data_IF_568480645222
#
_entry.id   IF_568480645222
#
_cell.length_a   1.000
_cell.length_b   1.000
_cell.length_c   1.000
_cell.angle_alpha   90.00
_cell.angle_beta   90.00
_cell.angle_gamma   90.00
#
_symmetry.space_group_name_H-M   'P 1'
#
loop_
_entity.id
_entity.type
_entity.pdbx_description
1 polymer ?
#
# COMPACT_ATOMS: atom_id res chain seq x y z
N UNK A 1 -42.42 -19.29 -5.91
CA UNK A 1 -41.54 -18.07 -6.28
C UNK A 1 -39.34 -18.22 -5.54
N UNK A 2 -38.91 -19.34 -5.49
CA UNK A 2 -38.08 -19.36 -4.45
C UNK A 2 -36.73 -20.61 -4.99
N UNK A 3 -36.96 -21.05 -6.20
CA UNK A 3 -36.26 -21.49 -6.92
C UNK A 3 -35.29 -20.97 -7.70
N UNK A 4 -35.04 -20.16 -7.97
CA UNK A 4 -33.85 -19.39 -8.86
C UNK A 4 -32.94 -18.82 -8.70
N UNK A 5 -32.36 -18.58 -7.30
CA UNK A 5 -31.59 -18.63 -6.82
C UNK A 5 -30.22 -18.48 -7.16
N UNK A 6 -29.61 -19.53 -7.90
CA UNK A 6 -27.99 -19.93 -7.92
C UNK A 6 -28.27 -19.36 -9.43
N UNK A 7 -28.88 -19.51 -10.10
CA UNK A 7 -28.41 -18.96 -11.56
C UNK A 7 -28.41 -17.00 -11.76
N UNK A 8 -28.68 -16.18 -10.67
CA UNK A 8 -28.70 -15.01 -10.68
C UNK A 8 -27.29 -14.50 -10.19
N UNK A 9 -26.75 -15.74 -9.14
CA UNK A 9 -25.17 -15.24 -8.69
C UNK A 9 -23.81 -14.70 -9.81
N UNK A 10 -23.92 -15.34 -10.48
CA UNK A 10 -23.30 -15.67 -11.46
C UNK A 10 -23.67 -14.29 -12.68
N UNK A 11 -24.41 -13.66 -12.65
CA UNK A 11 -24.81 -12.69 -13.30
C UNK A 11 -24.97 -11.19 -12.29
N UNK A 12 -25.10 -11.32 -11.41
CA UNK A 12 -24.43 -10.42 -10.33
C UNK A 12 -23.57 -9.09 -10.42
N UNK A 13 -22.32 -10.52 -10.49
CA UNK A 13 -20.79 -9.60 -10.28
C UNK A 13 -20.63 -9.37 -11.63
N UNK A 14 -20.98 -9.92 -12.77
CA UNK A 14 -20.54 -9.22 -14.26
C UNK A 14 -22.13 -8.04 -14.53
N UNK A 15 -22.61 -7.99 -13.55
CA UNK A 15 -23.46 -6.89 -13.87
C UNK A 15 -23.20 -5.89 -13.02
N UNK A 16 -22.45 -6.03 -11.61
CA UNK A 16 -21.97 -5.15 -11.14
C UNK A 16 -20.98 -4.30 -11.61
N UNK A 17 -20.03 -5.11 -11.92
CA UNK A 17 -19.06 -4.37 -12.64
C UNK A 17 -19.00 -3.65 -13.76
N UNK A 18 -20.13 -4.40 -14.74
CA UNK A 18 -20.47 -2.96 -15.54
C UNK A 18 -21.50 -1.86 -15.71
N UNK A 19 -22.35 -1.97 -14.50
CA UNK A 19 -23.36 -1.21 -14.26
C UNK A 19 -22.48 -0.22 -13.17
N UNK A 20 -21.94 -0.49 -12.12
CA UNK A 20 -21.11 0.09 -10.91
C UNK A 20 -19.63 0.53 -11.84
N UNK A 21 -18.91 -0.15 -12.52
CA UNK A 21 -17.51 0.55 -12.25
C UNK A 21 -17.66 1.32 -14.26
N UNK A 22 -18.46 0.75 -15.29
CA UNK A 22 -18.41 0.66 -16.30
C UNK A 22 -19.68 1.68 -17.12
N UNK A 23 -19.93 1.70 -16.52
CA UNK A 23 -21.33 3.16 -16.72
C UNK A 23 -20.95 4.35 -16.95
N UNK A 24 -21.65 4.81 -18.22
CA UNK A 24 -21.22 6.37 -18.63
C UNK A 24 -21.08 7.37 -17.32
N UNK A 25 -22.29 7.26 -16.52
CA UNK A 25 -22.79 8.38 -15.47
C UNK A 25 -22.14 8.05 -13.92
N UNK A 26 -21.60 7.10 -14.25
CA UNK A 26 -20.35 7.05 -12.82
C UNK A 26 -18.94 6.96 -13.55
N UNK A 27 -18.38 6.86 -14.71
CA UNK A 27 -17.87 7.47 -14.87
C UNK A 27 -17.33 9.24 -15.16
N UNK A 28 -18.37 10.07 -15.21
CA UNK A 28 -18.44 11.15 -15.41
C UNK A 28 -18.14 11.83 -14.37
N UNK A 29 -18.33 11.69 -12.87
CA UNK A 29 -18.06 11.22 -11.24
C UNK A 29 -16.94 10.66 -10.83
N UNK A 30 -15.89 11.22 -10.85
CA UNK A 30 -14.56 10.95 -10.58
C UNK A 30 -14.69 10.01 -9.22
N UNK A 31 -15.10 10.87 -7.86
CA UNK A 31 -15.16 9.74 -6.97
C UNK A 31 -16.10 8.80 -6.21
N UNK A 32 -16.96 8.76 -7.26
CA UNK A 32 -18.21 8.14 -7.58
C UNK A 32 -17.45 6.78 -7.90
N UNK A 33 -16.88 6.86 -9.48
CA UNK A 33 -16.12 6.27 -9.97
C UNK A 33 -14.95 4.88 -9.69
N UNK A 34 -14.17 6.27 -8.60
CA UNK A 34 -13.15 5.38 -7.80
C UNK A 34 -13.78 4.68 -6.35
N UNK A 35 -14.52 5.31 -6.32
CA UNK A 35 -15.42 4.14 -4.73
C UNK A 35 -15.77 2.97 -5.42
N UNK A 36 -16.80 3.15 -6.84
CA UNK A 36 -17.14 1.82 -7.27
C UNK A 36 -16.39 0.82 -7.93
N UNK A 37 -15.16 1.14 -8.26
CA UNK A 37 -14.17 0.31 -9.11
C UNK A 37 -13.66 0.06 -7.99
N UNK A 38 -12.77 0.41 -6.35
CA UNK A 38 -12.17 -0.20 -5.49
C UNK A 38 -13.27 -1.20 -4.69
N UNK A 39 -14.52 -0.89 -4.76
CA UNK A 39 -15.79 -1.56 -4.27
C UNK A 39 -15.95 -2.95 -4.87
N UNK A 40 -15.70 -2.97 -6.30
CA UNK A 40 -15.94 -4.14 -7.13
C UNK A 40 -15.12 -5.07 -7.00
N UNK A 41 -13.85 -4.36 -7.14
CA UNK A 41 -12.78 -5.50 -6.74
C UNK A 41 -12.48 -6.21 -5.43
N UNK A 42 -12.54 -5.34 -4.59
CA UNK A 42 -12.46 -6.22 -2.95
C UNK A 42 -14.26 -7.43 -3.05
N UNK A 43 -15.44 -7.16 -3.97
CA UNK A 43 -16.06 -7.89 -3.70
C UNK A 43 -15.74 -9.30 -5.04
N UNK A 44 -15.25 -8.84 -5.87
CA UNK A 44 -14.81 -9.76 -6.54
C UNK A 44 -13.63 -11.05 -5.67
N UNK A 45 -12.53 -10.06 -5.33
CA UNK A 45 -12.23 -11.34 -4.23
C UNK A 45 -12.59 -12.24 -3.28
N UNK A 46 -13.48 -10.87 -2.52
CA UNK A 46 -14.21 -11.93 -1.63
C UNK A 46 -15.32 -13.06 -1.91
N UNK A 47 -15.57 -12.62 -3.37
CA UNK A 47 -16.45 -14.16 -3.76
C UNK A 47 -15.72 -14.98 -4.45
N UNK A 48 -14.38 -14.45 -5.61
CA UNK A 48 -13.98 -15.66 -6.14
C UNK A 48 -12.79 -16.13 -6.40
N UNK A 49 -12.09 -15.35 -5.29
CA UNK A 49 -10.80 -15.72 -5.06
C UNK A 49 -9.97 -15.88 -3.28
N UNK A 50 -11.14 -15.39 -2.48
CA UNK A 50 -11.13 -15.61 -0.97
C UNK A 50 -11.85 -17.18 -0.63
N UNK A 51 -11.32 -17.56 -0.91
CA UNK A 51 -12.23 -19.43 -0.42
C UNK A 51 -12.46 -19.01 1.15
N UNK A 52 -11.82 -18.99 1.99
CA UNK A 52 -11.86 -18.82 3.06
C UNK A 52 -13.10 -17.68 3.22
N UNK A 53 -13.25 -16.63 3.36
CA UNK A 53 -13.85 -15.99 3.33
C UNK A 53 -15.58 -16.01 2.53
N UNK A 54 -15.26 -16.78 1.33
CA UNK A 54 -16.93 -17.33 0.48
C UNK A 54 -17.13 -18.15 0.95
N UNK A 55 -16.60 -19.08 1.89
CA UNK A 55 -17.15 -20.59 2.62
C UNK A 55 -17.27 -19.52 4.04
N UNK A 56 -16.54 -19.10 4.51
CA UNK A 56 -17.40 -18.12 5.88
C UNK A 56 -17.85 -17.18 6.67
N UNK A 57 -18.19 -16.75 5.15
CA UNK A 57 -19.40 -15.21 5.45
C UNK A 57 -20.76 -15.67 4.72
N UNK A 58 -20.70 -16.85 4.12
CA UNK A 58 -21.55 -16.84 3.21
C UNK A 58 -22.25 -18.23 3.39
N UNK A 59 -23.56 -18.25 3.49
CA UNK A 59 -24.09 -20.04 3.78
C UNK A 59 -24.21 -20.92 2.36
N UNK A 60 -22.70 -21.12 1.88
CA UNK A 60 -22.75 -21.80 0.83
C UNK A 60 -23.20 -23.41 0.26
N UNK A 61 -23.38 -23.50 1.86
CA UNK A 61 -23.88 -25.28 1.73
C UNK A 61 -25.65 -24.90 1.52
N UNK A 62 -26.49 -23.63 1.72
CA UNK A 62 -27.58 -23.85 1.52
C UNK A 62 -27.97 -22.83 0.35
N UNK A 63 -27.24 -21.95 0.06
CA UNK A 63 -27.22 -21.27 -1.34
C UNK A 63 -26.22 -21.22 -2.42
N UNK A 64 -25.62 -22.31 -2.44
CA UNK A 64 -24.37 -22.23 -2.93
C UNK A 64 -23.13 -21.85 -3.30
N UNK A 65 -22.33 -21.94 -3.99
CA UNK A 65 -20.87 -20.98 -3.95
C UNK A 65 -21.37 -19.47 -4.65
N UNK A 66 -21.12 -18.49 -4.41
CA UNK A 66 -21.21 -17.59 -4.86
C UNK A 66 -20.60 -16.76 -6.02
N UNK A 67 -19.58 -17.61 -6.33
CA UNK A 67 -19.16 -17.64 -8.15
C UNK A 67 -18.58 -19.09 -8.05
N UNK A 68 -19.63 -19.55 -9.66
CA UNK A 68 -19.12 -20.90 -9.50
C UNK A 68 -17.38 -21.10 -9.85
N UNK A 69 -17.00 -22.06 -9.30
CA UNK A 69 -15.72 -23.15 -9.42
C UNK A 69 -14.99 -22.45 -11.30
N UNK A 70 -15.92 -22.31 -11.76
CA UNK A 70 -15.06 -22.25 -13.43
C UNK A 70 -15.41 -20.31 -13.45
N UNK A 71 -15.87 -19.66 -12.86
CA UNK A 71 -16.00 -18.11 -13.20
C UNK A 71 -14.29 -17.56 -13.51
N UNK A 72 -14.58 -17.23 -14.39
CA UNK A 72 -12.94 -16.24 -14.69
C UNK A 72 -13.11 -15.29 -14.79
N UNK A 73 -14.03 -14.05 -14.35
CA UNK A 73 -13.90 -12.85 -14.70
C UNK A 73 -12.84 -12.01 -13.98
N UNK A 74 -12.42 -12.30 -13.11
CA UNK A 74 -11.18 -12.05 -12.31
C UNK A 74 -10.41 -11.71 -13.36
N UNK A 75 -10.14 -13.16 -14.14
CA UNK A 75 -8.76 -13.25 -14.99
C UNK A 75 -9.09 -12.71 -16.66
N UNK A 76 -9.92 -13.03 -17.13
CA UNK A 76 -10.77 -12.77 -18.33
C UNK A 76 -11.41 -11.29 -18.31
N UNK A 77 -12.26 -10.02 -17.35
CA UNK A 77 -12.81 -9.54 -17.27
C UNK A 77 -12.47 -8.16 -16.44
N UNK A 78 -11.73 -8.66 -15.53
CA UNK A 78 -11.34 -7.34 -14.11
C UNK A 78 -10.26 -7.16 -14.33
N UNK A 79 -9.07 -8.12 -14.72
CA UNK A 79 -7.96 -7.67 -14.63
C UNK A 79 -7.67 -7.00 -16.06
N UNK A 80 -8.33 -7.44 -17.01
CA UNK A 80 -7.09 -7.03 -18.42
C UNK A 80 -8.11 -5.52 -18.83
N UNK A 81 -9.38 -5.14 -17.72
CA UNK A 81 -9.63 -4.04 -18.65
C UNK A 81 -9.07 -2.54 -17.39
N UNK A 82 -8.82 -3.27 -16.04
CA UNK A 82 -7.94 -2.34 -14.80
C UNK A 82 -6.44 -2.51 -15.21
N UNK A 83 -5.87 -3.46 -16.31
CA UNK A 83 -4.56 -3.13 -16.47
C UNK A 83 -4.46 -2.49 -18.16
N UNK A 84 -5.55 -2.25 -18.69
CA UNK A 84 -5.70 -1.26 -19.52
C UNK A 84 -6.17 0.06 -19.18
N UNK A 85 -6.64 0.41 -18.26
CA UNK A 85 -6.94 1.71 -17.42
C UNK A 85 -5.63 2.07 -16.78
N UNK A 86 -5.28 1.28 -16.31
CA UNK A 86 -3.64 1.49 -15.48
C UNK A 86 -2.54 1.75 -16.36
N UNK A 87 -2.52 1.11 -17.86
CA UNK A 87 -1.49 2.06 -19.00
C UNK A 87 -2.05 3.04 -19.38
N UNK A 88 -3.28 3.15 -19.44
CA UNK A 88 -4.00 4.62 -19.92
C UNK A 88 -3.39 6.05 -18.83
N UNK A 89 -4.08 5.51 -17.53
CA UNK A 89 -3.33 6.20 -16.89
C UNK A 89 -1.90 6.60 -16.43
N UNK A 90 -1.06 6.01 -16.50
CA UNK A 90 0.57 6.25 -16.48
C UNK A 90 0.97 6.38 -17.70
N UNK A 91 0.38 6.78 -19.19
CA UNK A 91 0.70 7.28 -20.16
C UNK A 91 0.77 8.43 -20.32
N UNK A 92 -0.66 8.91 -19.75
CA UNK A 92 -1.00 10.33 -19.60
C UNK A 92 -0.87 10.97 -18.15
N UNK A 93 -0.02 10.39 -17.98
CA UNK A 93 0.73 11.03 -16.34
C UNK A 93 -0.44 11.91 -15.46
N UNK A 94 -1.45 10.48 -15.58
CA UNK A 94 -2.85 10.54 -14.66
C UNK A 94 -2.24 10.27 -13.58
N UNK A 95 -1.54 10.73 -12.24
CA UNK A 95 -0.76 9.92 -11.24
C UNK A 95 -2.40 9.06 -10.39
N UNK A 96 -3.42 10.26 -10.04
CA UNK A 96 -4.63 9.94 -8.98
C UNK A 96 -5.32 8.80 -9.34
N UNK A 97 -5.76 8.40 -11.06
CA UNK A 97 -6.07 7.20 -11.87
C UNK A 97 -5.20 5.97 -11.52
N UNK A 98 -3.94 6.48 -11.64
CA UNK A 98 -2.56 5.18 -11.72
C UNK A 98 -3.08 4.60 -10.39
N UNK A 99 -3.16 5.56 -9.63
CA UNK A 99 -2.98 5.18 -7.92
C UNK A 99 -4.89 4.38 -7.76
N UNK A 100 -5.28 4.65 -8.36
CA UNK A 100 -6.89 3.72 -7.70
C UNK A 100 -6.76 2.73 -8.66
N UNK A 101 -6.51 2.75 -9.89
CA UNK A 101 -6.17 1.15 -10.69
C UNK A 101 -5.38 0.33 -10.17
N UNK A 102 -3.80 0.97 -9.49
CA UNK A 102 -2.94 -0.16 -8.97
C UNK A 102 -4.24 -0.71 -7.59
N UNK A 103 -4.47 0.12 -6.88
CA UNK A 103 -5.41 -0.38 -5.74
C UNK A 103 -6.32 -0.92 -5.92
N UNK A 104 -6.59 -0.70 -7.14
CA UNK A 104 -8.15 -2.01 -7.49
C UNK A 104 -7.37 -3.52 -8.07
N UNK A 105 -6.61 -3.32 -8.72
CA UNK A 105 -5.82 -4.70 -8.90
C UNK A 105 -5.39 -5.54 -7.83
N UNK A 106 -4.70 -4.38 -6.79
CA UNK A 106 -4.39 -5.42 -5.57
C UNK A 106 -5.31 -5.66 -5.02
N UNK A 107 -6.20 -5.02 -5.09
CA UNK A 107 -7.90 -5.52 -4.06
C UNK A 107 -8.17 -7.01 -4.75
N UNK A 108 -8.15 -7.20 -5.76
CA UNK A 108 -8.45 -8.83 -6.65
C UNK A 108 -8.10 -9.47 -6.08
N UNK A 109 -6.57 -9.31 -5.29
CA UNK A 109 -5.63 -10.38 -5.00
C UNK A 109 -5.61 -12.03 -5.59
N UNK A 110 -5.47 -11.77 -6.90
CA UNK A 110 -5.38 -13.04 -7.54
C UNK A 110 -3.83 -12.55 -8.26
N UNK A 111 -3.43 -13.98 -8.36
CA UNK A 111 -1.92 -14.48 -8.62
C UNK A 111 -1.20 -13.24 -10.03
N UNK A 112 -2.81 -13.35 -11.50
CA UNK A 112 -2.76 -12.63 -12.26
C UNK A 112 -2.14 -11.39 -11.90
N UNK A 113 -2.21 -10.72 -10.91
CA UNK A 113 -1.87 -9.01 -11.28
C UNK A 113 -0.42 -9.27 -11.24
N UNK A 114 0.80 -9.89 -10.98
CA UNK A 114 2.08 -10.00 -10.54
C UNK A 114 2.54 -9.74 -12.35
N UNK A 115 1.73 -10.77 -13.51
CA UNK A 115 2.03 -10.26 -14.54
C UNK A 115 1.47 -8.86 -15.32
N UNK A 116 0.72 -8.11 -14.44
CA UNK A 116 0.16 -6.36 -15.09
C UNK A 116 1.39 -5.80 -14.34
N UNK A 117 1.52 -5.94 -13.27
CA UNK A 117 2.50 -5.01 -12.08
C UNK A 117 4.27 -5.19 -12.66
N UNK A 118 4.46 -6.30 -13.54
CA UNK A 118 5.72 -6.85 -13.95
C UNK A 118 6.87 -5.63 -14.94
N UNK A 119 5.80 -5.35 -15.80
CA UNK A 119 6.09 -4.05 -16.44
C UNK A 119 7.19 -2.93 -16.14
N UNK A 120 5.89 -2.30 -15.35
CA UNK A 120 6.21 -1.44 -14.21
C UNK A 120 7.37 -1.58 -13.21
N UNK A 121 7.12 -2.72 -12.95
CA UNK A 121 7.94 -3.08 -11.59
C UNK A 121 9.54 -3.23 -12.52
N UNK A 122 9.80 -3.65 -13.29
CA UNK A 122 10.93 -4.32 -14.41
C UNK A 122 11.38 -2.73 -15.37
N UNK A 123 10.74 -1.74 -14.87
CA UNK A 123 10.80 -0.45 -15.60
C UNK A 123 10.51 -0.18 -17.28
N UNK A 124 10.16 -1.46 -17.74
CA UNK A 124 9.48 -1.58 -18.94
C UNK A 124 8.40 -0.57 -19.65
N UNK A 125 8.08 -0.28 -18.41
CA UNK A 125 6.46 0.38 -18.44
C UNK A 125 6.64 1.96 -17.13
N UNK A 126 5.99 2.88 -18.71
CA UNK A 126 6.19 4.44 -17.52
C UNK A 126 5.61 3.92 -16.44
N UNK A 127 6.13 4.27 -14.85
CA UNK A 127 5.68 4.55 -14.10
C UNK A 127 6.14 5.43 -13.15
N UNK A 128 6.26 5.97 -12.47
CA UNK A 128 7.10 6.71 -11.15
C UNK A 128 7.49 5.99 -9.76
N UNK A 129 8.54 6.23 -9.32
CA UNK A 129 9.00 5.38 -7.99
C UNK A 129 7.99 5.22 -6.54
N UNK A 130 7.40 6.22 -6.73
CA UNK A 130 5.81 6.33 -5.96
C UNK A 130 4.68 5.74 -6.71
N UNK A 131 4.58 5.22 -8.21
CA UNK A 131 3.65 4.36 -8.58
C UNK A 131 4.20 2.63 -8.41
N UNK A 132 5.63 3.10 -8.60
CA UNK A 132 5.70 1.30 -8.18
C UNK A 132 6.34 0.66 -6.39
N UNK A 133 6.12 1.60 -6.01
CA UNK A 133 6.11 1.32 -4.57
C UNK A 133 4.17 1.26 -3.58
N UNK A 134 3.42 1.96 -4.34
CA UNK A 134 1.60 1.56 -4.30
C UNK A 134 1.75 0.27 -4.98
N UNK A 135 2.36 -0.33 -6.43
CA UNK A 135 2.09 -1.47 -6.72
C UNK A 135 2.56 -2.51 -5.86
N UNK A 136 3.61 -2.21 -5.06
CA UNK A 136 4.71 -3.71 -4.08
C UNK A 136 3.34 -3.44 -2.69
N UNK A 137 3.18 -2.07 -2.45
CA UNK A 137 1.77 -2.10 -1.63
C UNK A 137 0.77 -2.61 -1.63
N UNK A 138 0.16 -2.71 -2.80
CA UNK A 138 -1.49 -3.40 -2.60
C UNK A 138 -1.15 -4.47 -3.48
N UNK A 139 0.12 -5.79 -3.25
CA UNK A 139 0.42 -7.08 -3.38
C UNK A 139 0.07 -7.90 -1.74
N UNK A 140 -0.87 -6.60 -1.21
CA UNK A 140 -1.15 -7.22 0.61
C UNK A 140 -1.91 -8.37 0.54
N UNK A 141 -3.37 -8.09 -0.31
CA UNK A 141 -4.35 -9.67 -0.63
C UNK A 141 -3.43 -10.50 -1.32
N UNK A 142 -2.97 -10.43 -1.83
CA UNK A 142 -2.21 -11.31 -3.19
C UNK A 142 -0.76 -12.10 -2.06
N UNK A 143 -0.53 -11.85 -1.30
CA UNK A 143 0.68 -12.23 0.07
C UNK A 143 0.03 -12.70 0.87
N UNK A 144 -1.46 -12.59 1.08
CA UNK A 144 -1.63 -14.06 2.14
C UNK A 144 -2.80 -14.83 1.57
N UNK A 145 -2.85 -15.18 0.59
CA UNK A 145 -4.24 -15.48 -0.37
C UNK A 145 -3.05 -16.45 -1.39
N UNK A 146 -2.42 -15.92 -1.95
CA UNK A 146 -1.56 -17.08 -2.61
C UNK A 146 0.29 -16.69 -2.37
N UNK A 147 0.78 -17.14 -0.75
CA UNK A 147 1.64 -17.34 -0.71
C UNK A 147 3.18 -17.16 -1.42
N UNK A 148 3.49 -18.75 -2.34
CA UNK A 148 3.77 -19.38 -2.97
C UNK A 148 4.16 -18.06 -3.82
N UNK A 149 3.19 -17.62 -4.50
CA UNK A 149 2.87 -16.98 -6.11
C UNK A 149 3.93 -15.52 -5.75
N UNK A 150 3.85 -15.03 -4.40
CA UNK A 150 3.70 -13.80 -3.83
C UNK A 150 5.47 -13.51 -3.80
N UNK A 151 5.70 -14.81 -2.89
CA UNK A 151 7.49 -15.01 -2.41
C UNK A 151 8.38 -14.63 -2.97
N UNK A 152 8.48 -15.52 -4.38
CA UNK A 152 9.61 -15.04 -5.80
C UNK A 152 9.23 -13.70 -6.14
N UNK A 153 8.30 -13.20 -6.34
CA UNK A 153 8.57 -11.58 -7.04
C UNK A 153 8.95 -10.70 -5.69
N UNK A 154 8.07 -11.00 -4.67
CA UNK A 154 8.65 -10.09 -3.32
C UNK A 154 10.16 -10.03 -3.38
N UNK A 155 10.59 -11.12 -3.00
CA UNK A 155 11.64 -11.91 -2.71
C UNK A 155 12.78 -10.56 -3.66
N UNK A 156 13.03 -11.05 -5.10
CA UNK A 156 13.79 -10.59 -6.29
C UNK A 156 13.59 -8.96 -5.75
N UNK A 157 12.21 -8.21 -5.55
CA UNK A 157 12.23 -6.49 -5.00
C UNK A 157 13.25 -6.20 -4.17
N UNK A 158 12.96 -7.52 -2.86
CA UNK A 158 13.68 -7.29 -1.97
C UNK A 158 15.54 -7.34 -1.54
N UNK A 159 15.85 -8.00 -2.36
CA UNK A 159 16.98 -8.08 -2.93
C UNK A 159 18.10 -7.68 -3.99
N UNK A 160 17.07 -6.90 -4.77
CA UNK A 160 17.54 -6.15 -5.55
C UNK A 160 18.13 -4.69 -5.04
N UNK A 161 19.36 -4.84 -4.70
CA UNK A 161 19.75 -3.48 -4.64
C UNK A 161 19.73 -2.24 -4.87
N UNK A 162 20.10 -2.51 -6.75
CA UNK A 162 19.17 -1.05 -7.75
C UNK A 162 18.24 -0.74 -7.14
N UNK A 163 17.13 -1.09 -6.31
CA UNK A 163 15.81 -0.55 -6.13
C UNK A 163 15.94 0.49 -4.58
N UNK A 164 15.18 0.97 -4.89
CA UNK A 164 14.91 2.07 -3.66
C UNK A 164 14.75 1.71 -2.66
N UNK A 165 14.57 2.49 -1.36
CA UNK A 165 14.61 1.53 0.44
C UNK A 165 13.39 1.07 -0.02
N UNK A 166 12.54 2.22 -0.22
CA UNK A 166 10.54 1.95 -0.18
C UNK A 166 10.29 0.93 -0.28
N UNK A 167 10.75 0.20 -2.01
CA UNK A 167 10.33 -0.67 -2.91
C UNK A 167 10.73 -1.67 -1.80
N UNK A 168 11.93 -1.66 -1.62
CA UNK A 168 12.69 -3.33 -0.79
C UNK A 168 12.15 -3.09 0.97
N UNK A 169 11.81 -1.81 1.44
CA UNK A 169 11.10 -2.02 2.65
C UNK A 169 9.46 -2.68 2.66
N UNK A 170 8.41 -2.06 1.20
CA UNK A 170 7.62 -2.60 1.36
C UNK A 170 7.21 -3.80 0.92
N UNK A 171 8.35 -4.45 -0.07
CA UNK A 171 8.55 -6.46 -0.23
C UNK A 171 8.73 -7.07 0.85
N UNK A 172 9.64 -6.58 1.71
CA UNK A 172 9.86 -7.01 3.38
C UNK A 172 8.50 -7.04 3.73
N UNK A 173 7.55 -5.83 4.07
CA UNK A 173 6.65 -6.06 4.78
C UNK A 173 5.48 -6.71 4.37
N UNK A 174 5.58 -7.22 3.00
CA UNK A 174 4.25 -8.07 2.39
C UNK A 174 5.36 -9.22 2.50
N UNK A 175 6.89 -9.89 2.29
CA UNK A 175 7.22 -11.05 2.65
C UNK A 175 6.70 -11.72 3.99
N UNK A 176 6.45 -10.88 4.97
CA UNK A 176 6.06 -11.47 6.83
C UNK A 176 4.62 -12.34 6.38
N UNK A 177 4.06 -11.58 5.44
CA UNK A 177 2.71 -11.78 5.00
C UNK A 177 2.31 -13.17 4.70
N UNK A 178 3.24 -13.72 3.83
CA UNK A 178 3.37 -15.13 3.40
C UNK A 178 3.92 -16.32 4.23
N UNK A 179 3.78 -15.92 5.57
CA UNK A 179 4.60 -17.08 6.17
C UNK A 179 5.87 -17.67 5.71
N UNK A 180 6.82 -16.44 5.61
CA UNK A 180 8.31 -17.17 4.90
C UNK A 180 8.96 -18.67 6.12
N UNK A 181 9.40 -19.14 5.47
CA UNK A 181 10.36 -20.13 5.84
C UNK A 181 11.50 -19.88 6.54
N UNK A 182 11.97 -20.48 7.84
CA UNK A 182 13.54 -19.92 8.67
C UNK A 182 14.53 -20.14 7.58
N UNK A 183 15.09 -20.56 6.81
CA UNK A 183 15.60 -20.35 5.59
C UNK A 183 15.61 -18.79 5.05
N UNK A 184 14.50 -18.89 4.73
CA UNK A 184 14.53 -17.29 4.02
C UNK A 184 14.62 -16.33 4.74
N UNK A 185 14.30 -16.08 6.40
CA UNK A 185 15.04 -15.33 7.17
C UNK A 185 15.49 -15.46 7.73
N UNK A 186 16.35 -16.86 7.56
CA UNK A 186 17.70 -16.52 8.10
C UNK A 186 18.81 -16.32 7.19
N UNK A 187 18.52 -16.34 6.20
CA UNK A 187 18.74 -15.43 4.71
C UNK A 187 18.56 -13.08 4.56
N UNK A 188 17.44 -13.55 5.11
CA UNK A 188 17.64 -11.97 4.97
C UNK A 188 17.76 -11.25 6.21
N UNK A 189 18.26 -12.28 7.51
CA UNK A 189 18.67 -11.51 8.76
C UNK A 189 20.28 -11.26 8.72
N UNK A 190 21.21 -12.48 8.07
CA UNK A 190 22.65 -12.58 7.85
C UNK A 190 22.61 -11.19 6.59
N UNK A 191 21.88 -10.99 5.67
CA UNK A 191 22.08 -10.09 4.42
C UNK A 191 21.87 -8.67 5.02
N UNK A 192 21.61 -8.52 6.52
CA UNK A 192 21.41 -6.94 7.17
C UNK A 192 22.85 -6.24 7.57
N UNK A 193 23.83 -7.42 7.95
CA UNK A 193 25.00 -6.74 8.12
C UNK A 193 26.09 -6.67 6.41
N UNK A 194 25.86 -7.05 5.48
CA UNK A 194 26.06 -7.19 4.36
C UNK A 194 25.21 -6.02 3.37
N UNK A 195 24.06 -5.41 3.50
CA UNK A 195 23.13 -4.71 2.83
C UNK A 195 23.87 -3.23 3.22
N UNK A 196 24.15 -2.54 2.37
CA UNK A 196 23.90 -0.98 2.58
C UNK A 196 23.29 0.08 2.97
N UNK A 197 22.00 -0.42 2.79
CA UNK A 197 20.42 0.80 3.32
C UNK A 197 20.24 0.33 4.84
N UNK A 198 20.12 1.65 5.27
CA UNK A 198 20.05 1.00 7.03
C UNK A 198 18.53 1.16 7.15
N UNK A 199 17.92 1.63 6.16
CA UNK A 199 16.24 1.52 6.36
C UNK A 199 15.53 0.24 5.49
N UNK A 200 16.38 -0.35 5.01
CA UNK A 200 15.54 -1.77 4.53
C UNK A 200 16.95 -2.49 5.79
N UNK A 201 17.94 -2.45 6.25
CA UNK A 201 18.13 -3.27 7.51
C UNK A 201 17.49 -3.19 9.05
N UNK A 202 16.85 -2.11 8.90
CA UNK A 202 15.99 -1.71 10.62
C UNK A 202 14.49 -2.34 10.01
N UNK A 203 13.65 -2.30 8.43
CA UNK A 203 12.78 -2.86 8.58
C UNK A 203 12.92 -4.85 8.59
N UNK A 204 13.64 -5.57 7.58
CA UNK A 204 14.10 -6.76 8.13
C UNK A 204 14.56 -7.36 9.82
N UNK A 205 14.80 -6.01 10.56
CA UNK A 205 15.45 -6.62 12.02
C UNK A 205 14.15 -6.39 12.55
N UNK A 206 13.19 -5.35 12.66
CA UNK A 206 12.41 -5.20 13.64
C UNK A 206 11.07 -6.05 12.91
N UNK A 207 11.08 -6.58 11.72
CA UNK A 207 10.07 -7.28 11.48
C UNK A 207 10.46 -8.69 12.00
N UNK A 208 11.86 -9.00 12.23
CA UNK A 208 12.15 -10.91 12.80
C UNK A 208 12.32 -10.53 13.91
N UNK A 209 12.59 -9.25 14.60
CA UNK A 209 12.56 -9.12 16.06
C UNK A 209 11.16 -9.56 16.46
N UNK A 210 10.24 -8.79 15.74
CA UNK A 210 8.36 -8.88 16.44
C UNK A 210 8.06 -9.88 15.96
N UNK A 211 7.86 -10.33 14.84
CA UNK A 211 7.45 -11.75 14.35
C UNK A 211 7.78 -12.91 15.55
N UNK A 212 9.17 -13.30 15.75
CA UNK A 212 9.86 -14.28 16.94
C UNK A 212 8.47 -13.68 18.27
N UNK A 213 7.77 -13.23 18.86
CA UNK A 213 7.37 -12.40 19.80
C UNK A 213 5.85 -12.84 19.95
N UNK A 214 5.38 -13.26 18.55
CA UNK A 214 3.87 -13.36 18.23
C UNK A 214 3.49 -14.50 19.04
N UNK A 215 2.27 -14.98 19.57
CA UNK A 215 1.61 -15.64 20.61
C UNK A 215 0.39 -16.31 19.70
N UNK A 216 0.05 -15.72 18.82
CA UNK A 216 -1.27 -16.03 18.48
C UNK A 216 -1.35 -17.41 17.77
N UNK A 217 -1.64 -18.55 17.97
CA UNK A 217 -1.84 -20.20 17.51
C UNK A 217 -1.83 -20.25 16.03
N UNK A 218 -2.21 -19.34 15.07
CA UNK A 218 -2.54 -19.45 13.57
C UNK A 218 -1.02 -18.64 12.70
N UNK A 219 -0.15 -17.57 13.85
CA UNK A 219 1.42 -17.38 13.51
C UNK A 219 2.39 -18.32 14.16
N UNK A 220 2.05 -18.79 14.86
CA UNK A 220 3.14 -20.00 15.73
C UNK A 220 4.11 -20.42 14.73
N UNK A 221 4.16 -20.55 13.82
CA UNK A 221 4.96 -21.51 12.63
C UNK A 221 5.82 -19.74 11.77
N UNK A 222 5.36 -18.98 12.01
CA UNK A 222 6.56 -17.30 11.60
C UNK A 222 6.75 -17.41 12.44
N UNK A 223 5.68 -17.27 14.35
CA UNK A 223 7.43 -16.71 14.95
C UNK A 223 8.70 -17.61 15.62
N UNK A 224 8.00 -19.12 15.53
CA UNK A 224 9.33 -19.77 15.32
C UNK A 224 10.57 -19.79 14.24
N UNK A 225 10.02 -19.82 12.88
CA UNK A 225 10.81 -19.51 11.80
C UNK A 225 11.49 -17.82 12.21
N UNK A 226 11.06 -17.08 12.78
CA UNK A 226 11.68 -15.60 13.25
C UNK A 226 12.21 -16.07 14.36
N UNK A 227 12.34 -16.47 15.58
CA UNK A 227 13.23 -17.04 16.42
C UNK A 227 14.59 -17.29 15.81
N UNK A 228 14.45 -18.58 14.97
CA UNK A 228 14.96 -19.02 14.45
C UNK A 228 16.43 -18.66 13.55
N UNK A 229 15.96 -17.27 13.16
CA UNK A 229 16.64 -15.94 12.69
C UNK A 229 17.11 -14.91 13.27
N UNK A 230 16.77 -14.64 14.59
CA UNK A 230 16.94 -13.75 15.02
C UNK A 230 18.34 -13.44 15.90
N UNK A 231 19.16 -14.75 15.90
CA UNK A 231 20.75 -14.23 15.88
C UNK A 231 21.95 -14.41 14.73
N UNK A 232 21.06 -14.21 13.88
CA UNK A 232 21.81 -13.86 12.60
C UNK A 232 21.77 -12.49 12.12
N UNK A 233 20.50 -11.93 12.71
CA UNK A 233 20.31 -10.37 12.60
C UNK A 233 21.80 -9.30 12.98
N UNK A 234 22.29 -8.53 11.99
CA UNK A 234 23.10 -7.39 12.48
C UNK A 234 23.04 -6.91 14.05
N UNK A 235 23.84 -6.77 15.02
CA UNK A 235 24.27 -6.42 15.92
C UNK A 235 23.38 -4.41 16.10
N UNK A 236 23.71 -3.84 15.08
CA UNK A 236 23.20 -2.65 14.61
C UNK A 236 22.04 -2.10 15.07
N UNK A 237 22.01 -0.71 16.40
CA UNK A 237 20.95 -0.69 16.22
C UNK A 237 20.48 0.61 15.38
N UNK A 238 18.52 0.85 15.00
CA UNK A 238 18.16 1.76 13.94
C UNK A 238 17.11 2.67 15.36
N UNK A 239 17.52 3.69 15.24
CA UNK A 239 16.50 4.52 15.41
C UNK A 239 14.84 4.67 14.42
N UNK A 240 13.96 5.87 15.42
CA UNK A 240 12.75 5.94 14.60
C UNK A 240 12.94 6.55 13.30
N UNK A 241 14.00 7.07 12.53
CA UNK A 241 14.09 7.70 11.30
C UNK A 241 13.79 6.32 10.25
N UNK A 242 14.13 5.17 10.83
CA UNK A 242 14.56 4.59 9.99
C UNK A 242 13.10 3.34 9.73
N UNK A 243 12.55 3.02 8.64
CA UNK A 243 11.89 2.07 8.41
C UNK A 243 11.97 1.12 9.40
N UNK A 244 10.35 0.73 9.80
CA UNK A 244 10.16 -0.66 10.98
C UNK A 244 8.47 -1.04 10.36
N UNK A 245 8.86 -2.28 11.11
CA UNK A 245 7.68 -3.71 10.97
C UNK A 245 7.50 -4.03 12.27
N UNK A 246 6.48 -3.42 13.01
CA UNK A 246 5.95 -4.08 14.08
C UNK A 246 4.70 -4.89 14.41
N UNK A 247 4.65 -6.51 14.48
CA UNK A 247 3.95 -7.03 14.72
C UNK A 247 3.73 -7.01 16.11
N UNK A 248 2.89 -7.79 16.62
CA UNK A 248 2.46 -7.67 17.84
C UNK A 248 0.85 -8.60 17.54
N UNK A 249 1.02 -9.81 18.67
CA UNK A 249 -0.67 -10.03 18.78
C UNK A 249 -1.12 -10.55 19.87
N UNK A 250 -2.56 -10.89 20.26
CA UNK A 250 -2.56 -11.14 21.65
C UNK A 250 -3.57 -12.41 21.24
N UNK A 251 -3.96 -13.21 22.47
CA UNK A 251 -4.58 -14.10 22.17
C UNK A 251 -5.13 -14.64 23.93
N UNK A 252 -6.56 -15.35 23.65
CA UNK A 252 -7.72 -15.40 24.97
C UNK A 252 -8.07 -16.54 24.57
N UNK A 253 -7.21 -17.65 24.94
CA UNK A 253 -7.35 -19.07 24.54
C UNK A 253 -8.86 -19.42 24.64
N UNK A 254 -9.25 -19.20 26.29
CA UNK A 254 -10.98 -19.54 26.77
C UNK A 254 -11.87 -19.26 25.38
N UNK A 255 -11.60 -17.96 24.79
CA UNK A 255 -12.54 -17.49 24.37
C UNK A 255 -12.67 -17.32 22.80
N UNK A 256 -11.21 -18.47 22.92
CA UNK A 256 -11.19 -18.81 20.75
C UNK A 256 -10.77 -17.43 20.47
N UNK A 257 -10.36 -16.20 20.77
CA UNK A 257 -10.32 -14.75 20.57
C UNK A 257 -9.15 -14.23 20.12
N UNK A 258 -8.27 -14.13 19.06
CA UNK A 258 -7.01 -13.34 18.77
C UNK A 258 -7.18 -12.17 18.10
N UNK A 259 -6.11 -11.25 18.38
CA UNK A 259 -5.98 -9.88 17.63
C UNK A 259 -4.58 -9.77 17.35
N UNK A 260 -4.56 -9.38 15.98
CA UNK A 260 -3.14 -9.12 15.51
C UNK A 260 -3.10 -7.62 15.09
N UNK A 261 -1.69 -6.99 15.84
CA UNK A 261 -1.81 -6.01 15.15
C UNK A 261 -0.05 -5.26 14.67
N UNK A 262 -0.31 -4.98 13.12
CA UNK A 262 0.64 -4.73 12.33
C UNK A 262 0.73 -3.35 11.96
N UNK A 263 2.10 -2.59 12.63
CA UNK A 263 2.47 -0.78 12.26
C UNK A 263 3.81 -0.96 11.33
N UNK A 264 3.57 -0.65 10.04
CA UNK A 264 4.69 -0.37 9.27
C UNK A 264 5.06 1.05 9.05
N UNK A 265 6.17 1.56 9.19
CA UNK A 265 7.11 2.64 8.75
C UNK A 265 7.91 2.51 7.41
N UNK A 266 7.74 3.21 6.69
CA UNK A 266 8.42 3.22 5.71
C UNK A 266 9.57 5.09 5.65
N UNK A 267 10.53 5.25 6.25
CA UNK A 267 11.47 6.05 6.36
C UNK A 267 11.57 7.24 5.20
N UNK A 268 11.66 8.28 5.65
CA UNK A 268 11.70 9.36 4.61
C UNK A 268 13.44 9.61 4.74
N UNK A 269 14.21 10.21 3.51
CA UNK A 269 15.20 10.45 3.65
C UNK A 269 15.13 12.51 2.90
N UNK A 270 14.76 12.95 3.22
CA UNK A 270 13.94 14.32 3.12
C UNK A 270 13.03 15.10 4.17
N UNK A 271 12.82 13.89 5.28
CA UNK A 271 12.00 14.10 6.36
C UNK A 271 12.30 13.48 7.70
N UNK A 272 12.45 13.75 8.87
CA UNK A 272 11.71 12.66 10.17
C UNK A 272 10.81 12.26 10.30
N UNK A 273 9.58 12.56 9.46
CA UNK A 273 8.68 11.99 9.14
C UNK A 273 8.73 10.63 7.69
N UNK A 274 8.23 9.83 8.63
CA UNK A 274 8.03 8.70 7.80
C UNK A 274 7.21 8.96 6.21
N UNK A 275 7.12 9.01 5.32
CA UNK A 275 6.77 9.06 4.21
C UNK A 275 5.49 7.81 3.44
N UNK A 276 5.85 6.64 4.23
CA UNK A 276 4.45 6.01 4.87
C UNK A 276 4.60 5.47 5.93
N UNK A 277 3.30 5.12 6.26
CA UNK A 277 2.84 4.66 7.14
C UNK A 277 1.67 3.83 7.34
N UNK A 278 1.70 2.26 7.46
CA UNK A 278 0.12 1.50 7.63
C UNK A 278 0.08 1.05 8.77
N UNK A 279 -1.14 0.82 9.37
CA UNK A 279 -1.64 0.48 10.48
C UNK A 279 -2.81 -0.99 10.24
N UNK A 280 -2.87 -2.18 10.90
CA UNK A 280 -3.84 -3.29 10.36
C UNK A 280 -3.84 -3.83 11.46
N UNK A 281 -5.15 -3.80 12.19
CA UNK A 281 -5.64 -5.15 12.97
C UNK A 281 -6.78 -5.51 12.41
N UNK A 282 -6.35 -6.98 13.00
CA UNK A 282 -7.43 -8.09 12.57
C UNK A 282 -7.66 -8.78 14.12
N UNK A 283 -9.16 -9.08 14.09
CA UNK A 283 -9.45 -10.04 14.85
C UNK A 283 -9.70 -11.36 14.39
N UNK A 284 -8.76 -12.64 15.07
CA UNK A 284 -9.46 -14.43 14.86
C UNK A 284 -10.00 -14.44 16.21
N UNK A 285 -11.43 -15.24 15.39
CA UNK A 285 -12.63 -15.32 15.96
C UNK A 285 -13.10 -16.71 15.45
N UNK A 286 -12.73 -17.72 16.82
CA UNK A 286 -13.04 -19.31 16.55
C UNK A 286 -12.18 -19.94 15.03
N UNK A 287 -11.08 -19.39 15.06
CA UNK A 287 -9.88 -19.31 13.71
C UNK A 287 -9.99 -18.68 12.50
N UNK A 288 -11.73 -18.15 12.46
CA UNK A 288 -12.12 -17.40 11.58
C UNK A 288 -11.30 -15.63 11.65
N UNK A 289 -10.45 -15.16 10.97
CA UNK A 289 -9.49 -13.88 10.61
C UNK A 289 -10.43 -12.96 9.79
N UNK A 290 -11.00 -11.86 10.44
CA UNK A 290 -11.79 -11.00 10.25
C UNK A 290 -10.68 -9.61 10.32
N UNK A 291 -10.52 -9.03 9.09
CA UNK A 291 -10.07 -7.45 8.45
C UNK A 291 -11.03 -6.57 9.45
N UNK A 292 -10.64 -6.15 10.85
CA UNK A 292 -11.11 -5.12 11.32
C UNK A 292 -10.70 -3.54 10.68
N UNK A 293 -9.51 -2.89 11.08
CA UNK A 293 -9.45 -1.82 10.42
C UNK A 293 -8.09 -1.88 9.83
N UNK A 294 -7.70 -1.05 8.63
CA UNK A 294 -6.42 -1.48 8.37
C UNK A 294 -6.73 0.56 7.50
N UNK A 295 -5.50 1.13 7.96
CA UNK A 295 -5.43 2.58 7.85
C UNK A 295 -3.90 2.47 6.64
N UNK A 296 -3.65 3.05 5.83
CA UNK A 296 -1.93 3.43 5.15
C UNK A 296 -2.21 4.96 4.85
N UNK A 297 -1.29 5.65 4.97
CA UNK A 297 -0.69 6.50 4.16
C UNK A 297 0.56 6.37 3.30
N UNK A 298 0.78 7.20 2.31
CA UNK A 298 1.92 7.34 1.75
C UNK A 298 2.43 8.47 1.12
N UNK A 299 3.29 9.02 0.60
CA UNK A 299 3.68 9.96 -0.24
C UNK A 299 4.79 10.22 -1.11
N UNK A 300 5.32 10.62 -2.14
CA UNK A 300 6.56 10.44 -3.02
C UNK A 300 7.54 11.48 -1.77
N UNK A 301 7.69 12.31 -1.42
CA UNK A 301 8.04 13.42 -0.57
C UNK A 301 7.43 13.92 0.50
N UNK A 302 7.61 13.80 1.56
CA UNK A 302 7.41 14.13 2.55
C UNK A 302 7.81 16.19 2.41
N UNK A 303 8.52 16.53 2.38
CA UNK A 303 8.64 17.82 2.21
C UNK A 303 7.90 18.49 1.23
N UNK A 304 8.10 17.99 -0.20
CA UNK A 304 7.37 18.42 -0.93
C UNK A 304 5.82 18.44 -0.67
N UNK A 305 5.28 17.65 0.37
CA UNK A 305 3.43 17.59 0.35
C UNK A 305 3.18 18.35 1.53
N UNK A 306 4.19 18.67 2.59
CA UNK A 306 4.24 19.52 3.37
C UNK A 306 4.41 20.91 2.86
N UNK A 307 5.38 21.68 1.89
CA UNK A 307 5.36 22.53 1.54
C UNK A 307 4.17 23.09 0.75
N UNK A 308 3.61 22.04 -0.01
CA UNK A 308 2.47 22.13 -0.87
C UNK A 308 1.25 22.79 0.26
N UNK A 309 0.84 21.67 1.17
CA UNK A 309 -0.13 21.82 2.12
C UNK A 309 0.17 23.65 3.00
N UNK A 310 1.61 23.79 3.36
CA UNK A 310 1.80 25.27 3.80
C UNK A 310 1.84 25.97 2.47
N UNK A 311 1.80 25.93 1.05
CA UNK A 311 1.19 26.95 0.40
C UNK A 311 0.20 26.98 0.11
N UNK A 312 -0.73 25.93 0.67
CA UNK A 312 -2.22 26.33 0.22
C UNK A 312 -3.06 27.10 1.80
N UNK A 313 -2.53 26.72 2.74
CA UNK A 313 -2.86 27.44 3.93
C UNK A 313 -2.43 28.20 4.70
N UNK A 314 -1.33 28.57 4.21
CA UNK A 314 -0.68 29.89 4.64
C UNK A 314 -1.52 31.03 4.38
N UNK A 315 -1.28 32.15 5.41
CA UNK A 315 -2.24 33.30 5.23
C UNK A 315 -1.28 34.16 4.11
N UNK A 316 -1.86 35.18 3.42
CA UNK A 316 -0.54 36.19 3.08
C UNK A 316 0.33 37.07 3.62
N UNK A 317 0.12 37.20 5.33
CA UNK A 317 0.74 37.67 6.40
C UNK A 317 2.07 37.01 6.35
N UNK A 318 2.01 35.95 6.49
CA UNK A 318 3.01 34.82 6.48
C UNK A 318 3.91 34.49 5.55
N UNK A 319 3.00 34.73 4.24
CA UNK A 319 4.05 34.53 2.94
C UNK A 319 4.33 35.99 2.43
N UNK A 320 4.08 37.37 3.07
CA UNK A 320 5.05 38.54 3.07
C UNK A 320 6.19 38.17 4.04
N UNK A 321 5.81 38.22 5.07
CA UNK A 321 7.12 37.74 6.21
C UNK A 321 7.73 37.06 5.92
N UNK A 322 7.75 35.27 4.97
CA UNK A 322 8.98 34.57 4.76
C UNK A 322 9.42 35.29 3.28
N UNK A 323 8.48 36.16 2.30
CA UNK A 323 9.41 36.83 1.21
C UNK A 323 10.61 38.03 1.80
N UNK A 324 10.05 38.55 2.89
CA UNK A 324 10.76 39.64 3.53
C UNK A 324 11.86 38.75 4.53
N UNK A 325 11.84 37.94 4.79
CA UNK A 325 12.77 37.23 5.39
C UNK A 325 14.09 36.08 4.44
N UNK A 326 13.50 35.73 3.46
CA UNK A 326 13.77 35.22 1.95
C UNK A 326 14.98 36.58 1.24
N UNK A 327 13.97 37.94 1.50
CA UNK A 327 14.70 38.96 0.79
C UNK A 327 16.25 39.58 1.75
N UNK A 328 15.75 39.47 3.10
CA UNK A 328 17.08 40.09 3.62
C UNK A 328 17.86 38.79 4.19
N UNK A 329 17.62 37.63 4.07
CA UNK A 329 18.80 36.57 3.99
C UNK A 329 19.66 36.39 2.96
N UNK A 330 19.42 37.28 1.63
CA UNK A 330 20.24 37.33 0.56
C UNK A 330 20.96 38.41 0.64
N UNK A 331 21.55 38.95 1.07
CA UNK A 331 22.74 40.05 1.40
C UNK A 331 23.67 39.38 2.28
N UNK A 332 23.77 38.19 2.76
CA UNK A 332 25.25 37.87 3.44
C UNK A 332 25.59 36.55 3.49
N UNK A 333 24.83 35.54 2.70
CA UNK A 333 25.63 34.32 2.95
C UNK A 333 26.29 34.06 1.25
N UNK A 334 27.24 33.77 1.51
CA UNK A 334 28.58 33.37 0.41
C UNK A 334 28.27 31.99 0.14
N UNK A 335 27.71 31.17 0.75
CA UNK A 335 27.14 29.46 0.58
C UNK A 335 25.98 29.19 0.58
N UNK A 336 24.87 30.36 0.19
CA UNK A 336 23.51 29.90 -0.29
C UNK A 336 23.78 27.96 -1.24
N UNK A 337 22.67 27.20 -0.68
CA UNK A 337 22.61 26.06 -1.07
C UNK A 337 22.38 26.09 -3.11
N UNK A 338 21.54 27.23 -3.40
CA UNK A 338 21.56 27.49 -4.73
C UNK A 338 23.08 27.86 -5.78
N UNK A 339 24.09 28.29 -4.57
CA UNK A 339 25.07 28.18 -5.56
C UNK A 339 25.75 27.53 -5.22
N UNK A 340 25.82 26.62 -4.16
CA UNK A 340 26.70 25.19 -4.51
C UNK A 340 26.10 24.09 -5.32
N UNK A 341 24.84 24.18 -5.30
CA UNK A 341 23.73 23.45 -6.51
C UNK A 341 24.19 23.68 -7.83
N UNK A 342 24.77 25.78 -8.27
CA UNK A 342 25.18 26.09 -9.52
C UNK A 342 26.58 25.72 -9.47
N UNK A 343 27.65 25.82 -8.63
CA UNK A 343 28.31 25.12 -8.78
C UNK A 343 29.01 24.31 -9.63
N UNK A 344 28.32 22.97 -8.57
CA UNK A 344 28.53 21.65 -9.03
C UNK A 344 27.67 21.10 -10.25
N UNK A 345 27.08 21.94 -10.72
CA UNK A 345 26.54 21.65 -11.81
C UNK A 345 25.34 20.67 -11.39
N UNK A 346 24.83 20.88 -10.22
CA UNK A 346 23.66 19.64 -10.05
C UNK A 346 22.59 20.13 -10.73
N UNK A 347 21.59 19.98 -11.50
CA UNK A 347 20.76 19.79 -12.13
C UNK A 347 20.09 19.39 -11.47
N UNK A 348 19.26 19.95 -10.58
CA UNK A 348 17.48 19.96 -9.91
C UNK A 348 16.95 18.97 -10.57
N UNK A 349 16.92 17.88 -10.49
CA UNK A 349 15.60 16.79 -10.71
C UNK A 349 14.09 17.76 -10.29
N UNK A 350 13.83 17.83 -11.54
CA UNK A 350 12.75 18.56 -12.12
C UNK A 350 11.71 17.84 -10.73
N UNK A 351 11.08 19.06 -9.71
CA UNK A 351 10.59 18.46 -8.99
C UNK A 351 9.54 17.68 -9.04
N UNK A 352 9.63 16.46 -8.10
CA UNK A 352 8.79 15.26 -8.85
C UNK A 352 7.43 15.94 -8.53
N UNK A 353 6.80 15.26 -9.47
CA UNK A 353 4.98 15.32 -9.01
C UNK A 353 4.83 14.95 -7.51
N UNK A 354 4.16 15.39 -7.12
CA UNK A 354 3.68 15.50 -5.28
C UNK A 354 2.79 14.50 -5.83
N UNK A 355 2.85 12.61 -5.13
CA UNK A 355 1.82 12.12 -5.18
C UNK A 355 1.86 11.91 -3.60
N UNK A 356 0.37 11.46 -3.35
CA UNK A 356 0.47 11.45 -1.64
C UNK A 356 -1.09 10.00 -1.75
N UNK A 357 -1.37 9.43 -0.87
CA UNK A 357 -2.73 8.46 -0.98
C UNK A 357 -2.81 8.46 0.73
N UNK A 358 -3.95 8.61 0.75
CA UNK A 358 -4.33 8.04 2.00
C UNK A 358 -5.73 7.08 2.00
N UNK A 359 -5.32 5.41 2.35
CA UNK A 359 -5.99 4.65 2.00
C UNK A 359 -6.87 4.53 3.50
N UNK A 360 -8.15 3.53 3.74
CA UNK A 360 -8.65 3.15 4.86
C UNK A 360 -10.08 2.47 4.39
N UNK A 361 -9.55 1.50 5.18
CA UNK A 361 -10.85 0.38 5.65
C UNK A 361 -11.64 0.62 6.64
N UNK A 362 -13.04 1.52 6.76
CA UNK A 362 -13.74 1.52 8.10
C UNK A 362 -14.99 0.74 7.72
N UNK A 363 -15.88 0.04 8.74
CA UNK A 363 -16.89 0.11 8.76
C UNK A 363 -16.80 -0.88 7.49
N UNK A 364 -15.96 -1.74 7.17
CA UNK A 364 -15.87 -2.24 5.87
C UNK A 364 -16.09 -2.23 4.37
N UNK A 365 -16.12 -0.59 4.26
CA UNK A 365 -16.28 -0.01 3.43
C UNK A 365 -14.34 0.53 2.97
N UNK A 366 -14.08 0.57 1.88
CA UNK A 366 -12.54 1.10 1.60
C UNK A 366 -12.57 2.64 0.99
N UNK A 367 -12.34 2.92 1.18
CA UNK A 367 -11.86 4.99 0.68
C UNK A 367 -10.39 4.49 0.55
N UNK A 368 -10.20 5.44 -1.01
CA UNK A 368 -8.91 5.46 -0.94
C UNK A 368 -8.63 7.12 -1.49
N UNK A 369 -8.37 8.17 -0.83
CA UNK A 369 -8.20 10.01 -1.20
C UNK A 369 -6.53 9.31 -1.67
N UNK A 370 -6.64 9.45 -3.38
CA UNK A 370 -5.18 10.21 -4.03
C UNK A 370 -5.10 11.81 -3.37
N UNK A 371 -4.01 11.99 -3.91
CA UNK A 371 -3.69 13.47 -4.18
C UNK A 371 -1.92 13.62 -5.18
N UNK A 372 -2.33 14.56 -5.66
CA UNK A 372 -1.80 15.41 -6.58
C UNK A 372 -1.40 17.00 -6.20
N UNK A 373 -0.30 17.23 -7.11
CA UNK A 373 -0.24 18.80 -7.13
C UNK A 373 -1.73 19.83 -7.30
N UNK A 374 -2.74 19.36 -8.29
CA UNK A 374 -3.25 20.05 -8.93
C UNK A 374 -5.04 19.59 -7.63
N UNK A 375 -4.68 18.63 -7.02
CA UNK A 375 -5.69 18.58 -5.97
C UNK A 375 -5.49 19.22 -4.60
N UNK A 376 -4.46 19.30 -4.12
CA UNK A 376 -4.32 20.28 -2.91
C UNK A 376 -4.39 21.81 -3.58
N UNK A 377 -4.20 22.34 -4.46
CA UNK A 377 -4.22 23.61 -4.97
C UNK A 377 -5.69 23.96 -5.15
N UNK A 378 -7.01 22.49 -5.34
CA UNK A 378 -8.41 23.25 -5.38
C UNK A 378 -8.74 22.67 -4.17
N UNK A 379 -8.12 22.68 -3.23
CA UNK A 379 -8.97 22.77 -1.65
C UNK A 379 -9.28 23.96 -1.29
N UNK A 380 -10.64 24.31 -1.37
CA UNK A 380 -10.60 26.06 -0.92
C UNK A 380 -10.08 26.34 0.34
N UNK A 381 -9.33 27.56 -0.11
CA UNK A 381 -8.52 28.55 1.20
C UNK A 381 -9.56 28.87 2.40
N UNK A 382 -9.63 28.09 3.02
CA UNK A 382 -10.42 28.73 4.50
C UNK A 382 -10.22 30.00 4.49
N UNK A 383 -10.67 31.12 4.05
CA UNK A 383 -11.11 32.26 3.98
C UNK A 383 -12.77 32.39 5.50
N UNK A 384 -13.87 31.28 5.14
CA UNK A 384 -14.68 31.10 5.80
C UNK A 384 -15.29 29.65 6.95
N UNK A 385 -13.83 29.69 7.92
CA UNK A 385 -14.18 29.28 9.06
C UNK A 385 -14.27 29.61 9.96
N UNK A 386 -14.65 31.24 10.26
CA UNK A 386 -14.91 31.86 11.40
C UNK A 386 -16.11 31.71 12.00
N UNK A 387 -17.37 30.91 10.95
CA UNK A 387 -18.11 31.06 11.81
C UNK A 387 -18.91 29.24 11.80
N UNK A 388 -18.78 28.58 12.54
CA UNK A 388 -19.85 27.50 13.05
C UNK A 388 -19.39 27.13 14.79
#
# INVERSE_FOLDING_TARGET
FFFFLPFQIKCIFSFLFQNLATSSQVQKQAYLNDSAILSVATLARKAQVDSDNSHNQYPVHTFGHLASKDCKDVTEKYTPYLANKLKEATRNQDSLKAQVYIRALGNLGHPVILSVFKPYLEGKAPATNYQRLAMVAAMDHLARLSPKSAQSSLFNIYQNTGESHELRCAAVFQLMKTNPSAQMLQRMAAFTEQDMSKQVNSAVKSAIESAAELKEPKLQELAENANAAKKMLSPKTYGLQYSKNYLSSYAMKEENLGYIKDIKTIGSEDSILPKGIQYSLRSVLGGLEMEKDRFRAMTASVSDLLGLLENQFSTEESRRQEKNAKQSSNNNDSHSTKMIAQMFNIQREQAEQVEAQIFATIFGGNRLFAFDNHTVENIPRSEYLYYV
#
